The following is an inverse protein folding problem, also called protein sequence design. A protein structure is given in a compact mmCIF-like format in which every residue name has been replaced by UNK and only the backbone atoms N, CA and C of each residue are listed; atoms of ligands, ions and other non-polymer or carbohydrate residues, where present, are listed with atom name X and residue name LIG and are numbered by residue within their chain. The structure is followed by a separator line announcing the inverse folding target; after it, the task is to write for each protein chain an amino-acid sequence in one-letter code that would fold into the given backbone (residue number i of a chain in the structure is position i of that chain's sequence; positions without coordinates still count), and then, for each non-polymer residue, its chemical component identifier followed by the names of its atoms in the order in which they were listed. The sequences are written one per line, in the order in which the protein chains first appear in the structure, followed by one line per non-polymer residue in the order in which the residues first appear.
data_IF_592401552089
#
_entry.id   IF_592401552089
#
_cell.length_a   1.000
_cell.length_b   1.000
_cell.length_c   1.000
_cell.angle_alpha   90.00
_cell.angle_beta   90.00
_cell.angle_gamma   90.00
#
_symmetry.space_group_name_H-M   'P 1'
#
loop_
_entity.id
_entity.type
_entity.pdbx_description
1 polymer ?
#
# COMPACT_ATOMS: atom_id res chain seq x y z
N UNK A 1 8.20 24.67 -42.06
CA UNK A 1 7.26 23.75 -41.64
C UNK A 1 7.39 23.22 -40.37
N UNK A 2 8.08 23.57 -39.66
CA UNK A 2 8.31 22.45 -38.62
C UNK A 2 8.34 23.37 -37.42
N UNK A 3 6.84 23.55 -36.72
CA UNK A 3 6.60 24.02 -35.41
C UNK A 3 5.52 23.81 -34.66
N UNK A 4 4.78 22.25 -34.49
CA UNK A 4 3.47 22.17 -34.34
C UNK A 4 3.82 21.06 -33.27
N UNK A 5 4.84 20.56 -33.29
CA UNK A 5 4.99 19.02 -32.53
C UNK A 5 5.65 19.09 -31.19
N UNK A 6 5.60 20.75 -30.49
CA UNK A 6 6.27 20.75 -29.49
C UNK A 6 5.42 21.37 -28.70
N UNK A 7 4.15 21.89 -29.08
CA UNK A 7 3.35 22.78 -28.37
C UNK A 7 2.27 21.84 -27.35
N UNK A 8 1.84 20.58 -27.80
CA UNK A 8 1.13 19.73 -27.18
C UNK A 8 1.51 19.07 -26.16
N UNK A 9 2.77 18.96 -25.93
CA UNK A 9 3.74 17.87 -24.58
C UNK A 9 3.55 19.12 -23.50
N UNK A 10 3.94 20.13 -23.54
CA UNK A 10 4.39 20.89 -22.13
C UNK A 10 2.72 21.20 -21.75
N UNK A 11 1.28 21.40 -22.55
CA UNK A 11 0.57 21.40 -21.78
C UNK A 11 -0.53 20.35 -21.13
N UNK A 12 0.24 18.96 -21.25
CA UNK A 12 0.25 17.48 -20.03
C UNK A 12 1.07 18.14 -19.33
N UNK A 13 2.03 18.57 -19.08
CA UNK A 13 3.04 18.84 -17.87
C UNK A 13 2.07 18.84 -16.97
N UNK A 14 1.25 20.20 -17.23
CA UNK A 14 0.84 21.02 -16.46
C UNK A 14 -0.98 20.54 -15.53
N UNK A 15 -1.19 18.90 -16.35
CA UNK A 15 -2.38 18.36 -15.74
C UNK A 15 -2.09 17.88 -14.48
N UNK A 16 -3.03 18.14 -13.63
CA UNK A 16 -3.42 17.55 -12.26
C UNK A 16 -4.26 16.18 -12.48
N UNK A 17 -3.33 15.29 -12.67
CA UNK A 17 -4.34 13.82 -12.84
C UNK A 17 -4.59 13.51 -11.65
N UNK A 18 -5.46 12.95 -11.58
CA UNK A 18 -6.27 12.04 -10.58
C UNK A 18 -5.53 10.72 -10.67
N UNK A 19 -5.96 10.02 -9.78
CA UNK A 19 -4.67 8.82 -10.03
C UNK A 19 -5.34 7.83 -11.28
N UNK A 20 -6.81 8.14 -11.32
CA UNK A 20 -7.53 7.14 -12.43
C UNK A 20 -6.96 7.54 -13.73
N UNK A 21 -6.89 8.42 -13.71
CA UNK A 21 -7.02 8.90 -15.30
C UNK A 21 -5.08 9.20 -15.36
N UNK A 22 -4.05 8.81 -15.04
CA UNK A 22 -3.38 8.61 -14.40
C UNK A 22 -2.87 6.93 -15.39
N UNK A 23 -3.35 6.21 -14.30
CA UNK A 23 -3.38 4.53 -14.56
C UNK A 23 -4.01 4.35 -15.94
N UNK A 24 -4.89 4.86 -16.23
CA UNK A 24 -5.09 4.72 -17.84
C UNK A 24 -4.81 5.49 -18.87
N UNK A 25 -3.79 6.41 -18.56
CA UNK A 25 -2.82 6.81 -19.25
C UNK A 25 -1.97 6.13 -19.64
N UNK A 26 -1.26 5.72 -18.57
CA UNK A 26 0.17 4.73 -18.61
C UNK A 26 -0.59 3.14 -19.13
N UNK A 27 -1.59 2.40 -19.23
CA UNK A 27 -2.12 1.01 -19.72
C UNK A 27 -2.43 1.50 -21.10
N UNK A 28 -3.29 2.70 -21.10
CA UNK A 28 -3.34 2.89 -22.73
C UNK A 28 -2.24 3.43 -23.70
N UNK A 29 -0.90 3.45 -22.87
CA UNK A 29 -0.05 3.61 -23.77
C UNK A 29 0.59 2.31 -23.57
N UNK A 30 1.15 1.58 -22.91
CA UNK A 30 1.42 0.53 -22.91
C UNK A 30 0.69 -0.35 -23.97
N UNK A 31 -0.68 -0.85 -24.40
CA UNK A 31 -1.42 -1.67 -24.79
C UNK A 31 -1.69 -0.95 -26.15
N UNK A 32 -1.90 0.40 -26.43
CA UNK A 32 -1.90 0.56 -28.11
C UNK A 32 -0.83 0.56 -29.11
N UNK A 33 0.39 0.08 -28.48
CA UNK A 33 1.34 -0.05 -29.21
C UNK A 33 1.95 -1.74 -29.26
N UNK A 34 1.76 -2.31 -28.96
CA UNK A 34 1.93 -3.79 -28.65
C UNK A 34 2.83 -3.70 -27.65
N UNK A 35 2.83 -2.93 -26.84
CA UNK A 35 3.66 -3.50 -25.81
C UNK A 35 5.43 -2.99 -26.30
N UNK A 36 5.61 -1.98 -27.02
CA UNK A 36 7.11 -2.49 -27.52
C UNK A 36 7.16 -0.29 -27.12
N UNK A 37 6.67 0.46 -26.31
CA UNK A 37 6.88 1.46 -26.15
C UNK A 37 7.64 1.32 -24.81
N UNK A 38 8.58 1.67 -24.65
CA UNK A 38 9.51 1.64 -23.34
C UNK A 38 8.87 2.54 -22.16
N UNK A 39 8.78 2.04 -20.60
CA UNK A 39 8.42 2.70 -19.75
C UNK A 39 9.20 4.38 -19.40
N UNK A 40 10.20 4.39 -20.02
CA UNK A 40 10.69 5.90 -19.95
C UNK A 40 10.05 6.73 -20.69
N UNK A 41 10.05 6.11 -21.66
CA UNK A 41 9.27 7.24 -23.36
C UNK A 41 7.59 7.26 -22.45
N UNK A 42 6.91 6.30 -21.94
CA UNK A 42 5.79 6.57 -21.16
C UNK A 42 5.95 8.11 -20.22
N UNK A 43 6.79 7.68 -18.96
CA UNK A 43 7.16 8.58 -18.03
C UNK A 43 7.91 9.68 -18.53
N UNK A 44 8.49 10.08 -19.88
CA UNK A 44 8.77 11.21 -20.11
C UNK A 44 7.58 12.27 -20.61
N UNK A 45 7.03 11.42 -21.38
CA UNK A 45 5.75 11.86 -22.58
C UNK A 45 4.30 12.57 -21.10
N UNK A 46 4.25 11.44 -20.19
CA UNK A 46 3.05 11.78 -19.30
C UNK A 46 3.77 12.74 -18.30
N UNK A 47 4.94 12.89 -17.95
CA UNK A 47 5.61 13.92 -16.84
C UNK A 47 5.21 13.24 -15.42
N UNK A 48 5.41 11.68 -16.03
CA UNK A 48 5.49 11.38 -14.34
C UNK A 48 6.70 10.31 -13.68
N UNK A 49 6.62 9.50 -12.70
CA UNK A 49 7.59 8.79 -12.41
C UNK A 49 7.91 7.50 -13.00
N UNK A 50 9.26 7.66 -13.25
CA UNK A 50 9.45 5.81 -13.98
C UNK A 50 8.83 4.84 -13.45
N UNK A 51 9.40 4.98 -12.22
CA UNK A 51 8.38 3.71 -11.04
C UNK A 51 7.35 3.60 -10.85
N UNK A 52 6.77 4.45 -11.10
CA UNK A 52 4.85 4.87 -11.21
C UNK A 52 4.38 3.98 -12.40
N UNK A 53 4.89 4.20 -13.73
CA UNK A 53 4.86 3.48 -15.03
C UNK A 53 5.53 1.93 -14.49
N UNK A 54 6.33 1.59 -14.39
CA UNK A 54 6.82 0.00 -13.94
C UNK A 54 5.94 -0.39 -12.82
N UNK A 55 5.56 0.18 -11.95
CA UNK A 55 4.35 -0.72 -11.15
C UNK A 55 3.48 -1.13 -12.19
N UNK A 56 2.81 0.00 -12.76
CA UNK A 56 1.73 -0.21 -12.92
C UNK A 56 1.63 -1.28 -14.37
N UNK A 57 2.55 -1.16 -15.06
CA UNK A 57 2.87 -2.34 -16.41
C UNK A 57 3.59 -3.61 -15.89
N UNK A 58 4.07 -3.66 -14.91
CA UNK A 58 4.37 -5.01 -13.99
C UNK A 58 3.02 -5.57 -13.51
N UNK A 59 2.00 -4.89 -12.82
CA UNK A 59 0.93 -5.31 -12.27
C UNK A 59 -0.36 -5.67 -13.49
N UNK A 60 -0.23 -5.15 -14.93
CA UNK A 60 -0.67 -5.34 -15.94
C UNK A 60 -0.44 -6.61 -16.63
N UNK A 61 0.87 -6.66 -16.30
CA UNK A 61 1.09 -7.99 -17.10
C UNK A 61 0.95 -9.26 -15.49
N UNK A 62 0.62 -8.81 -14.97
CA UNK A 62 0.51 -10.03 -14.13
C UNK A 62 -0.96 -10.29 -14.02
N UNK A 63 -2.17 -9.32 -14.53
CA UNK A 63 -3.48 -10.00 -14.48
C UNK A 63 -4.05 -10.33 -15.62
N UNK A 64 -3.16 -9.18 -16.81
CA UNK A 64 -3.87 -9.07 -17.98
C UNK A 64 -5.15 -8.40 -18.09
N UNK A 65 -5.89 -8.10 -17.08
CA UNK A 65 -6.81 -7.28 -16.89
C UNK A 65 -6.38 -5.09 -16.67
N UNK A 66 -7.10 -4.97 -17.66
CA UNK A 66 -7.25 -3.48 -17.95
C UNK A 66 -7.98 -2.61 -17.10
N UNK A 67 -9.07 -3.33 -16.14
CA UNK A 67 -9.93 -2.72 -15.23
C UNK A 67 -9.47 -2.95 -14.09
N UNK A 68 -8.84 -4.01 -13.61
CA UNK A 68 -8.00 -3.91 -12.40
C UNK A 68 -7.27 -3.29 -12.03
N UNK A 69 -6.32 -3.20 -13.03
CA UNK A 69 -4.96 -2.30 -13.40
C UNK A 69 -5.03 -0.84 -13.07
N UNK A 70 -6.37 -0.20 -14.00
CA UNK A 70 -6.76 1.25 -13.50
C UNK A 70 -7.42 1.22 -12.41
N UNK A 71 -8.54 0.11 -11.79
CA UNK A 71 -9.42 0.55 -10.12
C UNK A 71 -8.16 0.82 -9.40
N UNK A 72 -8.31 1.27 -8.45
CA UNK A 72 -7.30 1.43 -6.61
C UNK A 72 -8.02 -0.14 -6.43
N UNK A 73 -7.38 -1.09 -6.10
CA UNK A 73 -7.74 -2.07 -4.98
C UNK A 73 -7.94 -1.13 -3.84
N UNK A 74 -9.42 -0.94 -3.02
CA UNK A 74 -9.22 -0.59 -1.35
C UNK A 74 -9.04 -1.65 -1.11
N UNK A 75 -7.78 -1.43 -0.46
CA UNK A 75 -7.48 -2.60 1.19
C UNK A 75 -9.23 -2.91 1.33
N UNK A 76 -9.83 -3.80 1.49
CA UNK A 76 -10.50 -4.27 2.20
C UNK A 76 -10.62 -3.96 3.77
N UNK A 77 -11.08 -3.47 4.20
CA UNK A 77 -11.70 -2.75 5.89
C UNK A 77 -11.35 -3.65 6.83
N UNK A 78 -10.94 -5.11 6.62
CA UNK A 78 -10.70 -5.82 7.29
C UNK A 78 -9.32 -5.76 7.53
N UNK A 79 -8.55 -5.54 6.57
CA UNK A 79 -6.89 -5.28 7.24
C UNK A 79 -6.84 -3.98 7.91
N UNK A 80 -7.54 -3.16 8.48
CA UNK A 80 -7.60 -2.63 9.89
C UNK A 80 -6.80 -2.88 10.74
N UNK A 81 -5.68 -2.30 11.02
CA UNK A 81 -4.91 -2.61 11.89
C UNK A 81 -5.45 -2.72 13.24
N UNK A 82 -5.81 -3.63 14.06
CA UNK A 82 -6.21 -3.20 15.36
C UNK A 82 -5.79 -2.32 16.53
N UNK A 83 -6.86 -1.87 16.32
CA UNK A 83 -5.85 -0.32 17.35
C UNK A 83 -5.70 -0.56 18.56
N UNK A 84 -5.12 0.00 19.04
CA UNK A 84 -4.35 -0.28 20.44
C UNK A 84 -4.98 0.70 21.81
N UNK A 85 -6.41 0.87 21.40
CA UNK A 85 -7.11 1.32 22.63
C UNK A 85 -6.91 1.29 24.00
N UNK A 86 -7.75 2.12 24.78
CA UNK A 86 -7.60 1.99 26.23
C UNK A 86 -8.47 0.50 26.82
N UNK A 87 -9.05 0.06 26.13
CA UNK A 87 -9.81 -0.94 26.24
C UNK A 87 -8.80 -2.72 25.95
N UNK A 88 -8.09 -2.67 24.75
CA UNK A 88 -7.55 -3.42 24.40
C UNK A 88 -6.37 -3.21 24.90
N UNK A 89 -5.56 -2.16 25.24
CA UNK A 89 -4.23 -2.62 26.45
C UNK A 89 -4.27 -2.18 27.70
N UNK A 90 -5.78 -2.46 28.14
CA UNK A 90 -6.51 -2.86 29.55
C UNK A 90 -6.60 -4.56 29.70
N UNK A 91 -7.29 -5.25 28.55
CA UNK A 91 -7.44 -6.53 28.24
C UNK A 91 -6.09 -7.29 28.20
N UNK A 92 -5.05 -6.89 27.66
CA UNK A 92 -3.21 -7.25 27.58
C UNK A 92 -2.88 -7.31 29.00
N UNK A 93 -2.76 -5.87 29.51
CA UNK A 93 -2.27 -6.15 30.90
C UNK A 93 -2.89 -6.90 31.65
N UNK A 94 -4.45 -7.28 31.55
CA UNK A 94 -5.01 -8.03 32.71
C UNK A 94 -4.52 -9.26 32.45
N UNK A 95 -4.66 -9.87 31.01
CA UNK A 95 -3.93 -11.31 30.43
C UNK A 95 -2.31 -11.50 30.91
N UNK A 96 -1.77 -10.55 31.11
CA UNK A 96 -0.66 -10.41 31.75
C UNK A 96 -0.24 -10.63 33.41
N UNK A 97 -1.52 -10.37 34.10
CA UNK A 97 -1.62 -9.99 35.25
C UNK A 97 -2.37 -11.72 35.86
N UNK A 98 -2.74 -12.24 34.77
CA UNK A 98 -3.89 -13.41 35.35
C UNK A 98 -3.16 -14.96 34.59
N UNK A 99 -1.59 -14.43 33.89
CA UNK A 99 -1.13 -15.42 33.37
C UNK A 99 0.06 -14.91 33.07
N UNK A 100 1.42 -14.62 33.85
CA UNK A 100 2.66 -13.77 33.42
C UNK A 100 3.23 -14.83 32.19
N UNK A 101 2.92 -16.26 32.31
CA UNK A 101 3.65 -17.26 31.44
C UNK A 101 2.85 -17.48 30.03
N UNK A 102 2.01 -16.94 29.98
CA UNK A 102 1.14 -16.51 28.43
C UNK A 102 1.78 -16.30 27.42
N UNK A 103 2.23 -16.76 26.32
CA UNK A 103 2.83 -16.43 25.67
C UNK A 103 2.09 -15.36 24.53
N UNK A 104 2.71 -14.48 24.34
CA UNK A 104 2.47 -13.59 23.05
C UNK A 104 1.82 -13.98 21.91
N UNK A 105 1.88 -14.85 21.53
CA UNK A 105 1.51 -15.90 20.29
C UNK A 105 0.00 -16.44 20.80
N UNK A 106 -0.10 -16.84 22.00
CA UNK A 106 -1.57 -17.24 22.84
C UNK A 106 -2.30 -15.74 22.98
N UNK A 107 -1.40 -15.00 23.58
CA UNK A 107 -2.70 -14.00 23.54
C UNK A 107 -3.09 -12.77 22.58
N UNK A 108 -2.37 -13.48 21.60
CA UNK A 108 -2.75 -12.45 19.94
C UNK A 108 -3.70 -14.07 19.50
N UNK A 109 -3.58 -14.86 19.36
CA UNK A 109 -4.79 -15.80 18.63
C UNK A 109 -6.18 -15.54 19.66
N UNK A 110 -6.15 -15.20 21.01
CA UNK A 110 -7.40 -15.04 21.97
C UNK A 110 -7.75 -13.81 21.48
N UNK A 111 -6.88 -13.45 21.14
CA UNK A 111 -7.49 -11.39 20.70
C UNK A 111 -7.50 -10.82 19.20
N UNK A 112 -7.24 -11.78 18.77
CA UNK A 112 -7.42 -11.87 17.22
C UNK A 112 -6.73 -10.99 16.37
N UNK A 113 -5.86 -10.89 16.60
CA UNK A 113 -4.82 -9.99 15.99
C UNK A 113 -2.99 -10.34 15.78
N UNK A 114 -2.52 -9.37 15.31
CA UNK A 114 -1.13 -9.92 14.98
C UNK A 114 -0.57 -9.92 16.49
N UNK A 115 0.38 -10.84 16.21
CA UNK A 115 1.46 -10.95 17.49
C UNK A 115 2.60 -9.48 17.70
N UNK A 116 2.58 -9.06 16.56
CA UNK A 116 3.23 -7.59 16.98
C UNK A 116 2.75 -6.52 17.49
N UNK A 117 1.14 -6.80 17.44
CA UNK A 117 0.24 -6.08 18.27
C UNK A 117 0.44 -5.95 19.39
N UNK A 118 0.30 -7.06 20.11
CA UNK A 118 0.40 -7.55 21.42
C UNK A 118 2.43 -7.05 21.81
N UNK A 119 3.13 -7.60 21.12
CA UNK A 119 4.49 -6.40 21.68
C UNK A 119 4.73 -5.31 21.74
N UNK A 120 3.65 -4.69 20.72
CA UNK A 120 4.12 -3.10 20.77
C UNK A 120 3.47 -2.67 21.56
N UNK A 121 2.32 -3.32 22.36
CA UNK A 121 1.35 -3.00 23.64
C UNK A 121 2.41 -3.06 24.70
N UNK A 122 2.72 -4.34 25.14
CA UNK A 122 3.59 -4.53 25.96
C UNK A 122 4.96 -3.89 26.46
N UNK A 123 5.71 -3.38 25.16
CA UNK A 123 7.06 -2.92 25.48
C UNK A 123 6.79 -1.65 25.17
N UNK A 124 5.20 -0.50 24.45
CA UNK A 124 5.47 0.62 24.30
C UNK A 124 4.33 0.92 25.70
N UNK A 125 2.96 0.41 25.62
CA UNK A 125 2.06 0.85 26.10
C UNK A 125 1.97 0.64 27.51
N UNK A 126 2.19 -0.43 27.52
CA UNK A 126 2.61 -1.38 29.49
C UNK A 126 4.28 -0.85 29.96
N UNK A 127 4.79 -0.59 28.69
CA UNK A 127 6.63 -0.69 29.13
C UNK A 127 7.18 -1.23 30.20
N UNK A 128 6.53 -3.27 29.74
CA UNK A 128 7.30 -4.09 30.47
C UNK A 128 8.32 -4.11 29.70
N UNK A 129 9.48 -4.22 30.99
CA UNK A 129 11.32 -4.44 29.82
C UNK A 129 11.50 -6.07 29.85
N UNK A 130 10.39 -6.90 30.53
CA UNK A 130 11.17 -8.33 30.56
C UNK A 130 9.36 -9.41 30.77
N UNK A 131 8.76 -9.38 29.67
CA UNK A 131 7.41 -10.38 29.65
C UNK A 131 7.39 -11.68 30.47
N UNK A 132 8.87 -12.45 30.49
CA UNK A 132 8.71 -13.71 30.85
C UNK A 132 9.04 -13.86 32.47
N UNK A 133 9.38 -12.45 33.38
CA UNK A 133 10.13 -12.47 34.78
C UNK A 133 9.50 -11.60 35.43
N UNK A 134 8.69 -12.17 35.73
CA UNK A 134 8.27 -12.03 37.62
C UNK A 134 8.21 -13.26 37.95
#
# INVERSE_FOLDING_TARGET
LLSIKASSYEEIKGCKWNEELLRSAIVMASVSNGGEISDSTIASTLGVNLRTVQRIHKKLEGTWDVDVTIKRVYKEEGAARKVRDTDFVDKVMKMVEDDPTKSMRAMSRDLGCHEKTIRDCVSKDLKYRSYKMQ
#
